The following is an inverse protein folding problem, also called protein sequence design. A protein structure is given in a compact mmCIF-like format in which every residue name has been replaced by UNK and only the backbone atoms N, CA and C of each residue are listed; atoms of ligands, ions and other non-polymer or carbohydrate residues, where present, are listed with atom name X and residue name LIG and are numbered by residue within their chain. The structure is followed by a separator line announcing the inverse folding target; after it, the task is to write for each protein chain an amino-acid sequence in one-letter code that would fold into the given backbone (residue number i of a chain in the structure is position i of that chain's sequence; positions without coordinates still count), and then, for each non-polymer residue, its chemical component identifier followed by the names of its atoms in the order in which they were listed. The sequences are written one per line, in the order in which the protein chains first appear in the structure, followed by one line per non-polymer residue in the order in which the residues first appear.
data_IF_873021358476
#
_entry.id   IF_873021358476
#
_cell.length_a   1.000
_cell.length_b   1.000
_cell.length_c   1.000
_cell.angle_alpha   90.00
_cell.angle_beta   90.00
_cell.angle_gamma   90.00
#
_symmetry.space_group_name_H-M   'P 1'
#
loop_
_entity.id
_entity.type
_entity.pdbx_description
1 polymer ?
#
# COMPACT_ATOMS: atom_id res chain seq x y z
N UNK A 1 21.98 -47.86 -60.69
CA UNK A 1 21.44 -48.08 -59.34
C UNK A 1 23.02 -48.46 -58.45
N UNK A 2 22.52 -47.70 -56.95
CA UNK A 2 23.18 -47.84 -55.84
C UNK A 2 24.61 -46.03 -56.25
N UNK A 3 24.04 -44.99 -56.16
CA UNK A 3 24.45 -44.47 -54.63
C UNK A 3 26.15 -43.85 -54.50
N UNK A 4 26.44 -42.56 -54.82
CA UNK A 4 26.36 -41.82 -53.98
C UNK A 4 26.85 -41.82 -52.58
N UNK A 5 28.13 -41.54 -52.01
CA UNK A 5 28.66 -40.87 -50.95
C UNK A 5 30.21 -39.87 -51.20
N UNK A 6 30.00 -39.15 -51.90
CA UNK A 6 31.15 -37.95 -51.90
C UNK A 6 31.07 -36.54 -51.29
N UNK A 7 32.01 -36.69 -49.85
CA UNK A 7 32.06 -35.97 -48.74
C UNK A 7 32.71 -34.68 -49.38
N UNK A 8 31.81 -33.32 -49.64
CA UNK A 8 31.73 -32.18 -50.04
C UNK A 8 32.56 -31.45 -48.58
N UNK A 9 33.70 -30.85 -48.28
CA UNK A 9 34.02 -30.18 -47.17
C UNK A 9 33.54 -28.75 -47.71
N UNK A 10 32.26 -28.30 -47.17
CA UNK A 10 32.40 -26.86 -47.42
C UNK A 10 32.40 -26.45 -46.14
N UNK A 11 33.74 -25.54 -46.30
CA UNK A 11 34.24 -24.27 -45.21
C UNK A 11 32.44 -23.18 -45.25
N UNK A 12 31.42 -23.37 -44.31
CA UNK A 12 31.03 -22.26 -43.61
C UNK A 12 31.66 -21.53 -42.88
N UNK A 13 31.75 -20.40 -43.62
CA UNK A 13 32.69 -18.99 -43.18
C UNK A 13 31.34 -18.29 -42.40
N UNK A 14 31.29 -18.77 -40.92
CA UNK A 14 30.97 -18.36 -39.84
C UNK A 14 30.70 -16.68 -39.97
N UNK A 15 30.17 -16.13 -40.59
CA UNK A 15 30.10 -14.54 -40.26
C UNK A 15 30.01 -14.89 -39.05
N UNK A 16 30.81 -14.77 -38.15
CA UNK A 16 29.79 -13.64 -36.54
C UNK A 16 28.90 -12.64 -36.87
N UNK A 17 28.08 -12.80 -37.28
CA UNK A 17 27.25 -10.99 -36.96
C UNK A 17 27.10 -11.30 -35.05
N UNK A 18 28.19 -10.47 -34.60
CA UNK A 18 28.37 -10.00 -33.76
C UNK A 18 26.93 -9.80 -33.16
N UNK A 19 26.26 -10.05 -32.46
CA UNK A 19 24.68 -9.42 -31.67
C UNK A 19 25.43 -8.78 -30.53
N UNK A 20 26.26 -7.55 -30.95
CA UNK A 20 25.89 -6.49 -30.39
C UNK A 20 24.38 -6.45 -29.90
N UNK A 21 23.74 -6.63 -29.11
CA UNK A 21 22.46 -6.15 -28.63
C UNK A 21 22.79 -5.44 -27.26
N UNK A 22 22.50 -4.28 -27.92
CA UNK A 22 22.56 -2.62 -27.57
C UNK A 22 21.78 -3.55 -26.18
N UNK A 23 22.68 -3.55 -24.73
CA UNK A 23 22.04 -3.91 -23.69
C UNK A 23 21.17 -2.03 -23.58
N UNK A 24 19.56 -2.24 -23.45
CA UNK A 24 19.31 -1.49 -22.82
C UNK A 24 19.43 -0.60 -21.50
N UNK A 25 19.94 0.39 -22.30
CA UNK A 25 20.51 1.34 -20.74
C UNK A 25 19.37 0.79 -19.68
N UNK A 26 19.80 -0.03 -18.73
CA UNK A 26 19.18 -0.10 -17.46
C UNK A 26 19.36 1.04 -16.76
N UNK A 27 18.35 1.63 -16.10
CA UNK A 27 17.90 2.78 -14.72
C UNK A 27 19.08 2.27 -13.73
N UNK A 28 20.53 3.22 -13.88
CA UNK A 28 21.12 3.65 -12.21
C UNK A 28 20.23 4.32 -11.44
N UNK A 29 19.80 4.01 -10.06
CA UNK A 29 19.16 4.64 -9.28
C UNK A 29 20.31 5.96 -8.59
N UNK A 30 21.53 5.48 -8.91
CA UNK A 30 22.63 6.79 -8.09
C UNK A 30 22.72 7.98 -8.76
N UNK A 31 21.84 7.57 -10.28
CA UNK A 31 22.06 9.27 -10.93
C UNK A 31 20.51 10.33 -10.84
N UNK A 32 20.08 9.36 -9.62
CA UNK A 32 18.43 10.26 -9.23
C UNK A 32 19.23 10.90 -7.86
N UNK A 33 20.16 11.04 -7.17
CA UNK A 33 20.39 11.41 -6.21
C UNK A 33 20.18 12.87 -6.34
N UNK A 34 21.44 13.66 -7.57
CA UNK A 34 21.24 15.01 -7.36
C UNK A 34 20.06 15.35 -7.56
N UNK A 35 19.03 14.96 -8.60
CA UNK A 35 17.68 15.46 -8.58
C UNK A 35 16.85 15.88 -7.24
N UNK A 36 16.92 15.10 -5.66
CA UNK A 36 16.30 15.15 -5.10
C UNK A 36 17.41 16.15 -3.75
N UNK A 37 18.23 16.75 -3.86
CA UNK A 37 19.18 17.66 -3.37
C UNK A 37 18.46 18.70 -2.83
N UNK A 38 17.76 19.69 -3.65
CA UNK A 38 17.19 20.96 -3.33
C UNK A 38 15.85 20.89 -2.26
N UNK A 39 15.31 19.31 -2.79
CA UNK A 39 13.84 19.05 -2.39
C UNK A 39 14.45 18.48 -0.59
N UNK A 40 15.20 17.60 -0.40
CA UNK A 40 16.30 17.12 1.08
C UNK A 40 16.35 18.54 1.16
N UNK A 41 16.94 19.43 0.73
CA UNK A 41 17.38 20.23 1.89
C UNK A 41 16.60 21.42 2.31
N UNK A 42 15.54 21.19 1.37
CA UNK A 42 14.38 22.66 1.96
C UNK A 42 13.48 21.86 3.02
N UNK A 43 13.41 20.78 3.37
CA UNK A 43 12.53 19.72 3.96
C UNK A 43 13.11 18.97 5.47
N UNK A 44 13.81 18.26 4.70
CA UNK A 44 14.49 17.29 5.91
C UNK A 44 14.30 17.86 7.66
N UNK A 45 14.93 19.06 8.13
CA UNK A 45 14.66 19.52 9.61
C UNK A 45 13.10 19.86 9.49
N UNK A 46 11.60 20.20 9.31
CA UNK A 46 10.70 20.13 8.78
C UNK A 46 10.00 19.50 9.23
N UNK A 47 9.32 19.13 10.37
CA UNK A 47 8.03 18.26 11.15
C UNK A 47 6.62 19.07 10.96
N UNK A 48 5.82 18.28 10.48
CA UNK A 48 4.20 19.26 10.26
C UNK A 48 3.88 19.60 11.47
N UNK A 49 2.67 20.00 12.05
CA UNK A 49 2.11 20.34 13.05
C UNK A 49 0.77 19.86 13.14
N UNK A 50 0.22 19.34 11.72
CA UNK A 50 -0.63 18.71 11.27
C UNK A 50 -0.62 17.14 11.26
N UNK A 51 -0.95 16.34 12.29
CA UNK A 51 -0.83 14.77 12.44
C UNK A 51 -1.35 14.56 11.16
N UNK A 52 -2.39 14.85 10.78
CA UNK A 52 -3.67 14.21 9.54
C UNK A 52 -2.99 14.67 7.99
N UNK A 53 -2.09 16.03 7.92
CA UNK A 53 -1.70 16.00 6.47
C UNK A 53 -1.04 14.91 5.37
N UNK A 54 -0.51 14.33 5.94
CA UNK A 54 -0.66 13.39 4.67
C UNK A 54 -1.68 12.06 4.81
N UNK A 55 -2.88 12.37 5.63
CA UNK A 55 -4.16 11.60 5.47
C UNK A 55 -5.13 11.72 4.30
N UNK A 56 -5.46 10.24 3.70
CA UNK A 56 -6.39 9.91 2.79
C UNK A 56 -7.34 10.88 3.19
N UNK A 57 -8.12 10.42 4.38
CA UNK A 57 -9.17 11.07 4.66
C UNK A 57 -9.32 11.46 6.29
N UNK A 58 -9.47 12.91 6.80
CA UNK A 58 -9.81 13.50 7.69
C UNK A 58 -11.17 13.25 8.44
N UNK A 59 -10.89 12.79 10.03
CA UNK A 59 -11.65 12.23 11.29
C UNK A 59 -12.91 12.96 10.70
N UNK A 60 -13.60 14.20 10.10
CA UNK A 60 -14.73 14.65 9.78
C UNK A 60 -15.20 13.83 8.57
N UNK A 61 -14.50 12.69 8.04
CA UNK A 61 -15.07 12.11 7.04
C UNK A 61 -15.91 11.39 7.65
N UNK A 62 -16.81 10.43 7.01
CA UNK A 62 -17.95 9.61 7.32
C UNK A 62 -17.21 8.38 6.87
N UNK A 63 -16.05 8.21 6.22
CA UNK A 63 -15.59 6.97 5.65
C UNK A 63 -14.14 6.88 6.54
N UNK A 64 -13.83 7.59 7.83
CA UNK A 64 -12.40 8.30 8.59
C UNK A 64 -12.75 6.57 9.52
N UNK A 65 -13.42 6.66 10.07
CA UNK A 65 -13.82 5.30 11.39
C UNK A 65 -13.43 3.78 10.56
N UNK A 66 -14.51 3.33 9.19
CA UNK A 66 -14.68 2.07 8.91
C UNK A 66 -12.89 1.80 7.97
N UNK A 67 -12.14 3.29 7.44
CA UNK A 67 -10.99 3.28 6.90
C UNK A 67 -9.59 2.71 7.83
N UNK A 68 -10.15 3.28 9.42
CA UNK A 68 -9.22 3.03 10.56
C UNK A 68 -9.42 1.43 11.07
N UNK A 69 -10.24 1.11 10.86
CA UNK A 69 -10.67 -0.43 11.37
C UNK A 69 -10.44 -1.34 10.59
N UNK A 70 -10.20 -0.89 9.00
CA UNK A 70 -9.43 -1.93 7.91
C UNK A 70 -7.94 -1.40 8.58
N UNK A 71 -7.47 -0.28 8.47
CA UNK A 71 -6.19 0.13 8.93
C UNK A 71 -5.57 -0.97 9.87
N UNK A 72 -6.04 -0.91 10.89
CA UNK A 72 -5.61 -1.21 12.24
C UNK A 72 -5.87 -2.68 12.25
N UNK A 73 -6.62 -3.82 11.24
CA UNK A 73 -6.73 -4.72 10.42
C UNK A 73 -7.29 -5.41 12.06
N UNK A 74 -7.84 -4.77 12.17
CA UNK A 74 -9.29 -5.49 13.52
C UNK A 74 -9.82 -6.54 13.12
N UNK A 75 -10.14 -8.25 13.90
CA UNK A 75 -10.66 -8.89 13.20
C UNK A 75 -12.23 -8.07 12.80
N UNK A 76 -12.45 -9.16 11.60
CA UNK A 76 -13.93 -8.60 11.13
C UNK A 76 -15.21 -8.72 12.07
N UNK A 77 -15.92 -8.10 12.23
CA UNK A 77 -17.19 -8.17 13.45
C UNK A 77 -18.41 -7.34 12.68
N UNK A 78 -19.57 -7.66 13.10
CA UNK A 78 -20.50 -7.52 12.74
C UNK A 78 -21.06 -5.89 12.93
N UNK A 79 -20.55 -5.53 13.62
CA UNK A 79 -20.22 -3.77 14.19
C UNK A 79 -20.15 -3.05 13.02
N UNK A 80 -18.54 -3.36 12.74
CA UNK A 80 -17.99 -3.08 11.24
C UNK A 80 -18.94 -3.36 10.01
N UNK A 81 -19.20 -4.26 9.63
CA UNK A 81 -19.72 -4.57 8.69
C UNK A 81 -20.95 -4.04 8.46
N UNK A 82 -21.84 -3.36 9.83
CA UNK A 82 -23.18 -2.45 10.29
C UNK A 82 -22.59 -0.97 9.44
N UNK A 83 -21.53 -0.45 9.71
CA UNK A 83 -21.20 0.43 9.60
C UNK A 83 -20.98 0.83 8.01
N UNK A 84 -20.25 -0.03 7.62
CA UNK A 84 -19.66 -0.29 5.72
C UNK A 84 -21.33 -0.37 5.54
N UNK A 85 -22.51 -1.11 5.76
CA UNK A 85 -23.84 -0.97 5.18
C UNK A 85 -24.36 0.34 5.31
N UNK A 86 -24.42 1.30 6.41
CA UNK A 86 -25.23 1.62 6.29
C UNK A 86 -24.67 3.37 5.78
N UNK A 87 -23.47 3.38 5.50
CA UNK A 87 -22.75 4.37 4.25
C UNK A 87 -22.85 3.54 2.94
N UNK A 88 -22.93 2.61 2.59
CA UNK A 88 -23.82 2.16 1.35
C UNK A 88 -25.55 2.43 1.05
N UNK A 89 -26.06 2.02 2.21
CA UNK A 89 -27.41 2.88 2.21
C UNK A 89 -27.73 3.94 1.86
N UNK A 90 -26.46 4.96 2.41
CA UNK A 90 -26.86 6.37 1.86
C UNK A 90 -26.06 6.60 1.04
N UNK A 91 -25.93 5.71 0.24
CA UNK A 91 -25.27 6.13 -1.17
C UNK A 91 -23.75 6.43 -1.12
N UNK A 92 -23.06 6.14 -0.71
CA UNK A 92 -21.41 6.24 -0.25
C UNK A 92 -20.52 5.22 -1.15
N UNK A 93 -20.34 6.42 -2.31
CA UNK A 93 -19.83 5.80 -3.50
C UNK A 93 -18.59 4.88 -2.99
N UNK A 94 -17.78 5.18 -2.06
CA UNK A 94 -16.21 4.62 -1.63
C UNK A 94 -16.39 3.61 -0.84
N UNK A 95 -17.26 4.00 -0.12
CA UNK A 95 -17.62 2.27 1.09
C UNK A 95 -18.26 1.40 0.41
N UNK A 96 -18.83 1.63 -1.00
CA UNK A 96 -19.21 0.70 -1.64
C UNK A 96 -18.26 -0.02 -2.12
N UNK A 97 -17.56 0.95 -2.89
CA UNK A 97 -16.58 0.10 -4.01
C UNK A 97 -15.27 -0.47 -3.05
N UNK A 98 -15.38 -0.05 -1.88
CA UNK A 98 -14.23 -0.80 -0.96
C UNK A 98 -15.06 -2.00 -0.02
N UNK A 99 -15.92 -2.09 0.17
CA UNK A 99 -16.56 -3.13 0.64
C UNK A 99 -16.91 -4.18 -0.20
N UNK A 100 -17.27 -3.45 -1.78
CA UNK A 100 -17.57 -4.56 -3.13
C UNK A 100 -15.86 -5.26 -3.28
N UNK A 101 -15.06 -4.60 -2.73
CA UNK A 101 -13.47 -5.27 -3.32
C UNK A 101 -13.34 -6.24 -2.21
N UNK A 102 -14.35 -6.26 -1.15
CA UNK A 102 -13.42 -6.95 0.19
C UNK A 102 -14.44 -8.52 -0.25
N UNK A 103 -15.84 -7.80 -0.60
CA UNK A 103 -16.76 -9.55 -0.45
C UNK A 103 -16.57 -10.30 -2.13
N UNK A 104 -15.59 -9.51 -2.97
CA UNK A 104 -15.79 -9.94 -4.40
C UNK A 104 -15.24 -11.46 -4.32
N UNK A 105 -14.50 -11.79 -3.47
CA UNK A 105 -14.08 -13.12 -3.24
C UNK A 105 -15.04 -13.98 -2.76
N UNK A 106 -16.20 -13.54 -1.64
CA UNK A 106 -17.03 -14.33 -1.16
C UNK A 106 -18.07 -14.86 -2.50
N UNK A 107 -18.42 -15.82 -2.16
CA UNK A 107 -19.15 -16.47 -3.18
C UNK A 107 -20.64 -16.40 -3.70
N UNK A 108 -20.91 -15.82 -1.99
CA UNK A 108 -22.81 -15.58 -1.49
C UNK A 108 -22.71 -14.02 -2.06
N UNK A 109 -21.88 -13.31 -1.45
CA UNK A 109 -21.79 -12.17 -1.92
C UNK A 109 -21.60 -11.44 -3.56
N UNK A 110 -20.44 -12.47 -3.57
CA UNK A 110 -20.28 -11.59 -5.20
C UNK A 110 -20.76 -11.08 -6.21
N UNK A 111 -22.08 -11.44 -6.56
CA UNK A 111 -23.06 -10.87 -7.61
C UNK A 111 -23.45 -9.66 -7.09
N UNK A 112 -24.08 -9.52 -5.70
CA UNK A 112 -24.55 -8.09 -5.17
C UNK A 112 -23.09 -7.03 -5.22
N UNK A 113 -22.08 -7.61 -4.66
CA UNK A 113 -20.64 -6.70 -5.37
C UNK A 113 -20.01 -6.62 -6.44
N UNK A 114 -20.42 -7.34 -7.67
CA UNK A 114 -20.02 -6.81 -9.09
C UNK A 114 -21.17 -5.81 -9.10
N UNK A 115 -22.44 -5.89 -9.20
CA UNK A 115 -24.36 -5.19 -9.40
C UNK A 115 -23.65 -4.14 -8.79
N UNK A 116 -23.11 -3.85 -7.65
CA UNK A 116 -22.76 -2.60 -6.78
C UNK A 116 -21.72 -1.50 -7.41
N UNK A 117 -20.61 -2.34 -8.05
CA UNK A 117 -19.56 -1.84 -8.73
C UNK A 117 -20.06 -1.38 -10.17
N UNK A 118 -21.46 -2.62 -10.57
CA UNK A 118 -21.03 -2.12 -12.18
C UNK A 118 -22.41 -1.25 -12.19
N UNK A 119 -23.28 -0.57 -10.95
CA UNK A 119 -23.70 0.99 -11.14
C UNK A 119 -22.89 1.68 -11.16
N UNK A 120 -22.07 1.77 -10.29
CA UNK A 120 -21.00 2.66 -9.64
C UNK A 120 -20.23 3.40 -11.45
N UNK A 121 -19.81 2.49 -12.13
CA UNK A 121 -18.86 2.55 -13.36
C UNK A 121 -20.03 3.12 -14.34
N UNK A 122 -21.58 2.42 -14.31
CA UNK A 122 -22.56 3.13 -15.21
C UNK A 122 -22.63 4.50 -15.11
N UNK A 123 -22.61 5.12 -13.33
CA UNK A 123 -22.64 6.60 -12.89
C UNK A 123 -21.61 7.35 -13.11
N UNK A 124 -20.40 6.71 -13.88
CA UNK A 124 -19.08 7.31 -14.27
C UNK A 124 -18.10 7.31 -13.13
N UNK A 125 -18.03 6.54 -12.34
CA UNK A 125 -17.22 6.58 -11.28
C UNK A 125 -15.94 5.23 -11.91
N UNK A 126 -14.60 6.05 -11.86
CA UNK A 126 -13.43 5.69 -12.37
C UNK A 126 -12.82 4.32 -11.62
N UNK A 127 -13.11 4.69 -10.12
CA UNK A 127 -12.54 3.40 -9.40
C UNK A 127 -13.45 1.91 -9.23
N UNK A 128 -15.23 2.38 -9.51
CA UNK A 128 -15.58 1.12 -10.06
C UNK A 128 -15.50 0.02 -11.44
N UNK A 129 -14.70 1.39 -12.20
CA UNK A 129 -14.47 1.16 -13.58
C UNK A 129 -13.24 0.44 -13.45
N UNK A 130 -12.62 0.78 -12.92
CA UNK A 130 -11.21 0.12 -12.49
C UNK A 130 -11.19 -0.99 -11.94
N UNK A 131 -11.85 -1.31 -11.16
CA UNK A 131 -12.01 -2.93 -10.22
C UNK A 131 -12.76 -3.91 -10.88
N UNK A 132 -13.49 -3.73 -11.93
CA UNK A 132 -14.31 -4.48 -13.35
C UNK A 132 -13.56 -4.59 -14.64
N UNK A 133 -12.16 -3.86 -14.81
CA UNK A 133 -11.43 -3.68 -15.58
C UNK A 133 -10.41 -4.87 -15.72
N UNK A 134 -9.77 -5.56 -16.48
CA UNK A 134 -8.35 -6.58 -17.34
C UNK A 134 -7.60 -5.90 -16.00
N UNK A 135 -7.51 -4.76 -15.83
CA UNK A 135 -6.10 -4.87 -15.05
C UNK A 135 -6.31 -4.86 -13.21
N UNK A 136 -7.53 -5.00 -13.13
CA UNK A 136 -8.06 -5.52 -11.71
C UNK A 136 -7.33 -6.80 -11.29
N UNK A 137 -6.37 -7.37 -10.53
CA UNK A 137 -6.12 -8.42 -10.32
C UNK A 137 -7.13 -9.62 -9.45
N UNK A 138 -8.14 -8.56 -8.91
CA UNK A 138 -9.77 -9.27 -8.59
C UNK A 138 -10.18 -9.66 -9.13
N UNK A 139 -10.60 -8.83 -10.56
CA UNK A 139 -11.39 -8.92 -11.79
C UNK A 139 -11.28 -10.47 -12.22
N UNK A 140 -9.46 -10.29 -12.96
CA UNK A 140 -9.16 -11.57 -13.36
C UNK A 140 -8.74 -13.00 -12.63
N UNK A 141 -8.81 -13.05 -11.21
CA UNK A 141 -9.05 -14.23 -10.31
C UNK A 141 -10.22 -14.41 -9.93
N UNK A 142 -11.51 -13.81 -9.71
CA UNK A 142 -12.65 -14.05 -9.54
C UNK A 142 -14.04 -13.71 -10.39
N UNK A 143 -13.79 -13.43 -11.28
CA UNK A 143 -15.36 -13.15 -12.20
C UNK A 143 -14.65 -13.37 -13.74
N UNK A 144 -13.29 -13.79 -13.91
CA UNK A 144 -12.99 -14.65 -15.16
C UNK A 144 -13.52 -16.09 -15.42
N UNK A 145 -14.31 -16.42 -16.62
CA UNK A 145 -14.50 -17.72 -16.63
C UNK A 145 -13.97 -18.83 -16.46
N UNK A 146 -12.65 -18.85 -16.50
CA UNK A 146 -11.37 -19.94 -15.77
C UNK A 146 -11.57 -19.65 -14.46
N UNK A 147 -11.94 -18.73 -13.71
CA UNK A 147 -11.99 -18.64 -12.26
C UNK A 147 -12.61 -20.11 -11.47
N UNK A 148 -12.14 -20.64 -10.25
CA UNK A 148 -12.40 -22.01 -9.79
C UNK A 148 -13.82 -21.69 -9.01
N UNK A 149 -13.63 -19.83 -8.17
CA UNK A 149 -14.59 -19.55 -8.23
C UNK A 149 -16.05 -19.75 -8.23
N UNK A 150 -16.08 -19.01 -9.93
CA UNK A 150 -17.40 -19.27 -11.04
C UNK A 150 -17.80 -20.59 -11.27
N UNK A 151 -16.91 -21.86 -11.26
CA UNK A 151 -17.46 -23.06 -11.76
C UNK A 151 -18.48 -23.26 -9.77
N UNK A 152 -17.81 -23.03 -9.39
CA UNK A 152 -18.57 -23.50 -7.66
C UNK A 152 -19.37 -22.73 -8.04
N UNK A 153 -19.63 -21.85 -8.37
CA UNK A 153 -20.79 -20.49 -7.76
C UNK A 153 -22.15 -21.09 -9.21
N UNK A 154 -21.61 -21.62 -10.09
CA UNK A 154 -22.29 -22.59 -11.18
C UNK A 154 -22.47 -23.63 -10.88
N UNK A 155 -21.96 -24.63 -9.69
CA UNK A 155 -22.54 -26.29 -9.72
C UNK A 155 -23.44 -25.59 -8.45
N UNK A 156 -23.20 -24.46 -8.17
CA UNK A 156 -24.36 -23.91 -5.99
C UNK A 156 -25.39 -23.85 -6.94
N UNK A 157 -25.81 -23.25 -8.46
CA UNK A 157 -26.86 -22.61 -8.84
C UNK A 157 -26.96 -21.05 -8.13
N UNK A 158 -26.29 -19.92 -8.17
CA UNK A 158 -25.60 -19.20 -7.94
C UNK A 158 -25.77 -18.12 -9.20
N UNK A 159 -26.18 -16.96 -8.77
CA UNK A 159 -25.92 -16.27 -10.15
C UNK A 159 -24.29 -15.65 -10.79
N UNK A 160 -24.01 -16.14 -11.70
CA UNK A 160 -23.00 -16.26 -12.70
C UNK A 160 -22.68 -15.34 -13.84
N UNK A 161 -24.41 -14.41 -13.76
CA UNK A 161 -24.88 -13.48 -15.07
C UNK A 161 -23.45 -12.62 -15.32
N UNK A 162 -22.90 -12.11 -14.47
CA UNK A 162 -21.39 -11.12 -14.70
C UNK A 162 -20.08 -11.89 -15.43
N UNK A 163 -20.33 -13.46 -15.68
CA UNK A 163 -19.27 -13.98 -16.10
C UNK A 163 -19.10 -13.24 -18.04
N UNK A 164 -17.79 -13.43 -18.23
CA UNK A 164 -17.61 -12.40 -19.56
C UNK A 164 -17.90 -11.46 -19.85
N UNK A 165 -18.80 -10.70 -19.22
CA UNK A 165 -19.11 -9.00 -19.52
C UNK A 165 -18.09 -8.07 -19.08
N UNK A 166 -17.23 -8.57 -17.61
CA UNK A 166 -16.41 -7.81 -16.86
C UNK A 166 -15.14 -8.43 -17.33
N UNK A 167 -13.69 -7.48 -16.62
CA UNK A 167 -12.36 -7.87 -17.30
C UNK A 167 -12.09 -7.30 -18.19
N UNK A 168 -12.60 -6.69 -18.85
CA UNK A 168 -12.02 -6.31 -20.46
C UNK A 168 -11.42 -4.70 -20.80
N UNK A 169 -10.31 -5.13 -21.70
CA UNK A 169 -9.86 -3.38 -22.27
C UNK A 169 -10.40 -2.14 -22.22
N UNK A 170 -11.48 -2.37 -23.13
CA UNK A 170 -12.63 -1.44 -23.13
C UNK A 170 -13.55 -0.74 -21.68
N UNK A 171 -13.43 -1.42 -20.53
CA UNK A 171 -14.00 -1.31 -19.16
C UNK A 171 -12.16 -0.48 -18.71
N UNK A 172 -11.22 -0.66 -19.03
CA UNK A 172 -10.06 -0.33 -18.48
C UNK A 172 -10.19 1.07 -19.27
N UNK A 173 -10.46 1.55 -20.32
CA UNK A 173 -10.30 2.64 -20.84
C UNK A 173 -11.28 3.94 -20.33
N UNK A 174 -12.77 3.35 -20.02
CA UNK A 174 -13.65 3.97 -19.25
C UNK A 174 -12.71 4.51 -18.23
N UNK A 175 -12.08 3.57 -17.28
CA UNK A 175 -11.50 4.19 -15.86
C UNK A 175 -10.49 5.30 -16.27
N UNK A 176 -9.45 5.08 -17.19
CA UNK A 176 -8.57 6.00 -17.49
C UNK A 176 -8.98 7.34 -17.82
N UNK A 177 -9.86 7.25 -18.71
CA UNK A 177 -10.68 8.43 -18.81
C UNK A 177 -11.39 8.89 -17.85
N UNK A 178 -12.45 8.32 -17.26
CA UNK A 178 -12.43 9.17 -15.72
C UNK A 178 -11.61 9.56 -14.98
N UNK A 179 -10.15 8.67 -14.26
CA UNK A 179 -8.97 9.14 -13.99
C UNK A 179 -8.62 10.66 -14.60
N UNK A 180 -8.41 10.47 -15.61
CA UNK A 180 -8.00 11.65 -16.54
C UNK A 180 -9.43 13.10 -16.27
N UNK A 181 -10.05 12.95 -16.03
CA UNK A 181 -11.09 13.75 -15.10
C UNK A 181 -10.81 14.43 -14.22
N UNK A 182 -10.54 13.28 -13.25
CA UNK A 182 -10.24 13.33 -11.93
C UNK A 182 -8.99 14.28 -11.40
N UNK A 183 -8.19 13.61 -12.12
CA UNK A 183 -6.68 14.26 -12.56
C UNK A 183 -6.33 15.78 -12.91
N UNK A 184 -7.75 16.48 -14.01
CA UNK A 184 -7.70 17.34 -14.05
C UNK A 184 -8.59 18.13 -13.17
N UNK A 185 -9.16 17.69 -12.41
CA UNK A 185 -9.52 18.55 -10.58
C UNK A 185 -8.81 18.55 -9.60
N UNK A 186 -7.40 18.00 -9.78
CA UNK A 186 -6.45 17.98 -8.73
C UNK A 186 -6.19 16.76 -7.86
N UNK A 187 -7.13 15.87 -8.13
CA UNK A 187 -6.99 14.32 -7.36
C UNK A 187 -5.83 13.63 -7.65
N UNK A 188 -4.80 14.14 -6.79
CA UNK A 188 -3.39 13.20 -6.49
C UNK A 188 -3.18 11.44 -6.70
N UNK A 189 -3.92 11.27 -6.37
CA UNK A 189 -4.49 9.83 -6.81
C UNK A 189 -4.41 9.48 -8.34
N UNK A 190 -5.66 9.63 -8.62
CA UNK A 190 -6.21 9.92 -10.00
C UNK A 190 -4.54 10.59 -11.07
N UNK A 191 -3.75 11.22 -10.87
CA UNK A 191 -2.77 11.68 -11.17
C UNK A 191 -1.68 10.64 -11.64
N UNK A 192 -1.46 10.18 -9.96
CA UNK A 192 -0.72 8.78 -10.02
C UNK A 192 -0.68 8.00 -10.81
N UNK A 193 -2.05 7.08 -10.44
CA UNK A 193 -2.81 6.23 -11.14
C UNK A 193 -2.06 6.54 -12.86
N UNK A 194 -2.74 7.82 -13.15
CA UNK A 194 -2.08 7.76 -14.86
C UNK A 194 -0.46 7.94 -15.06
N UNK A 195 0.34 8.21 -14.28
CA UNK A 195 1.67 8.45 -14.24
C UNK A 195 2.20 6.72 -14.60
N UNK A 196 1.53 6.21 -13.54
CA UNK A 196 1.93 4.62 -13.92
C UNK A 196 1.49 4.07 -15.00
N UNK A 197 0.09 4.54 -15.25
CA UNK A 197 -0.44 3.36 -16.83
C UNK A 197 0.70 4.07 -17.65
N UNK A 198 1.16 4.84 -17.71
CA UNK A 198 2.16 5.75 -19.26
C UNK A 198 3.58 4.77 -18.75
N UNK A 199 3.43 4.26 -17.62
CA UNK A 199 5.08 3.74 -17.47
C UNK A 199 6.12 4.23 -17.59
N UNK A 200 6.24 5.83 -16.62
CA UNK A 200 7.06 6.62 -16.55
C UNK A 200 8.58 6.44 -15.32
N UNK A 201 7.57 5.33 -14.83
CA UNK A 201 8.56 5.18 -13.41
C UNK A 201 9.53 3.90 -13.89
N UNK A 202 9.25 3.63 -15.40
CA UNK A 202 10.26 2.70 -15.86
C UNK A 202 11.12 2.79 -17.36
N UNK A 203 10.45 4.49 -17.76
CA UNK A 203 11.13 4.83 -18.56
C UNK A 203 12.67 5.97 -17.92
N UNK A 204 13.43 5.17 -18.95
CA UNK A 204 14.96 5.68 -18.68
C UNK A 204 15.13 6.82 -19.89
N UNK A 205 14.77 7.59 -20.54
CA UNK A 205 14.43 8.85 -21.15
C UNK A 205 13.61 9.59 -20.45
N UNK A 206 12.95 9.64 -19.33
CA UNK A 206 11.87 10.05 -18.82
C UNK A 206 12.17 10.10 -17.66
N UNK A 207 13.13 9.75 -16.84
CA UNK A 207 13.76 9.72 -15.90
C UNK A 207 13.82 10.70 -14.73
N UNK A 208 14.52 11.41 -15.42
CA UNK A 208 14.15 13.26 -14.53
C UNK A 208 13.13 13.55 -14.43
N UNK A 209 11.72 13.39 -15.38
CA UNK A 209 10.52 13.63 -15.58
C UNK A 209 9.41 13.17 -14.20
N UNK A 210 9.91 11.55 -14.17
CA UNK A 210 9.44 10.71 -13.21
C UNK A 210 9.82 11.29 -12.12
N UNK A 211 11.36 11.43 -11.56
CA UNK A 211 11.62 12.29 -10.46
C UNK A 211 11.27 13.45 -9.74
N UNK A 212 11.24 14.14 -10.86
CA UNK A 212 10.28 15.35 -10.50
C UNK A 212 9.02 15.26 -10.06
N UNK A 213 7.65 14.49 -10.69
CA UNK A 213 6.65 13.80 -10.61
C UNK A 213 6.48 13.55 -9.04
N UNK A 214 7.59 12.51 -8.50
CA UNK A 214 7.90 11.74 -7.12
C UNK A 214 8.00 13.17 -6.06
N UNK A 215 8.69 14.06 -6.53
CA UNK A 215 8.83 15.41 -5.71
C UNK A 215 7.61 16.09 -5.65
N UNK A 216 6.95 16.53 -6.89
CA UNK A 216 5.53 16.76 -6.71
C UNK A 216 4.64 16.62 -5.48
N UNK A 217 4.60 15.10 -5.99
CA UNK A 217 3.42 14.21 -5.05
C UNK A 217 3.61 14.80 -3.59
N UNK A 218 5.40 14.35 -2.80
CA UNK A 218 5.62 14.84 -1.84
C UNK A 218 5.69 15.79 -1.74
N UNK A 219 5.55 17.13 -2.31
CA UNK A 219 5.36 18.42 -1.89
C UNK A 219 4.19 18.79 -1.35
N UNK A 220 3.28 17.80 -1.97
CA UNK A 220 1.87 17.59 -1.97
C UNK A 220 1.17 16.87 -0.68
N UNK A 221 2.11 16.55 -0.25
CA UNK A 221 1.90 15.60 1.35
C UNK A 221 1.19 13.30 0.50
N UNK A 222 1.33 13.89 -0.41
CA UNK A 222 1.06 12.58 -1.20
C UNK A 222 2.76 11.63 -1.17
N UNK A 223 2.84 10.92 -0.24
CA UNK A 223 4.13 10.20 0.17
C UNK A 223 3.59 8.86 -0.64
N UNK A 224 2.69 8.24 -1.46
CA UNK A 224 2.83 7.03 -1.91
C UNK A 224 3.70 6.82 -3.14
N UNK A 225 3.94 7.92 -3.95
CA UNK A 225 4.63 8.07 -5.15
C UNK A 225 6.40 7.63 -4.69
N UNK A 226 6.14 8.59 -3.21
CA UNK A 226 8.13 8.41 -2.97
C UNK A 226 8.04 7.25 -2.31
N UNK A 227 7.07 6.60 -1.55
CA UNK A 227 7.29 5.07 -0.99
C UNK A 227 7.76 4.01 -2.22
N UNK A 228 7.03 3.82 -3.21
CA UNK A 228 6.86 3.12 -4.61
C UNK A 228 8.70 3.65 -5.03
N UNK A 229 8.91 4.89 -5.07
CA UNK A 229 10.05 5.18 -5.33
C UNK A 229 11.29 4.58 -4.62
N UNK A 230 11.06 4.70 -3.56
CA UNK A 230 12.52 4.08 -2.59
C UNK A 230 12.43 2.78 -2.45
N UNK A 231 11.33 1.96 -3.16
CA UNK A 231 11.45 0.39 -3.17
C UNK A 231 12.10 -0.16 -4.52
N UNK A 232 12.60 1.17 -5.33
CA UNK A 232 13.10 0.22 -6.42
C UNK A 232 14.91 0.81 -6.38
N UNK A 233 14.87 1.14 -4.88
CA UNK A 233 16.79 1.57 -4.61
C UNK A 233 16.96 0.54 -3.49
N UNK A 234 15.88 -0.35 -3.58
CA UNK A 234 16.42 -2.06 -2.39
C UNK A 234 16.51 -3.13 -3.91
N UNK A 235 17.31 -4.00 -3.13
CA UNK A 235 16.93 -5.32 -3.63
C UNK A 235 16.41 -6.97 -2.93
N UNK A 236 16.40 -7.68 -3.27
CA UNK A 236 15.78 -9.03 -2.69
C UNK A 236 17.15 -9.33 -1.64
N UNK A 237 17.15 -10.25 -1.06
CA UNK A 237 18.03 -10.62 0.48
C UNK A 237 17.87 -11.45 1.13
N UNK A 238 18.70 -12.60 1.44
CA UNK A 238 18.23 -13.55 2.57
C UNK A 238 17.35 -12.97 4.09
N UNK A 239 17.37 -11.78 4.36
CA UNK A 239 17.22 -10.86 5.52
C UNK A 239 15.77 -9.96 4.88
N UNK A 240 15.36 -10.26 3.64
CA UNK A 240 13.80 -9.24 3.60
C UNK A 240 14.63 -8.31 2.43
N UNK A 241 14.87 -7.38 2.57
CA UNK A 241 14.92 -6.28 1.04
C UNK A 241 16.15 -5.18 1.98
N UNK A 242 17.57 -5.26 1.17
CA UNK A 242 18.50 -4.65 0.76
C UNK A 242 18.67 -3.05 0.05
N UNK A 243 18.97 -2.26 0.68
CA UNK A 243 19.71 -0.88 -0.05
C UNK A 243 20.56 -1.98 -1.14
N UNK A 244 20.95 -0.93 -2.78
CA UNK A 244 21.64 -1.76 -3.89
C UNK A 244 23.20 -0.99 -3.62
N UNK A 245 22.83 0.11 -2.90
CA UNK A 245 24.55 0.36 -2.35
C UNK A 245 24.36 1.85 -1.54
N UNK A 246 25.19 2.22 -0.43
CA UNK A 246 25.49 2.83 0.66
C UNK A 246 25.08 4.53 0.20
N UNK A 247 25.34 4.65 -0.74
CA UNK A 247 24.35 5.72 -1.40
C UNK A 247 23.29 6.08 -1.82
N UNK A 248 22.53 4.77 -1.90
CA UNK A 248 20.82 4.87 -1.91
C UNK A 248 20.30 4.19 -0.59
N UNK A 249 20.87 3.67 -0.05
CA UNK A 249 20.63 3.68 1.54
C UNK A 249 20.80 5.13 2.20
N UNK A 250 21.76 5.85 2.08
CA UNK A 250 21.50 7.61 2.79
C UNK A 250 20.43 7.94 1.95
N UNK A 251 20.18 8.13 0.46
CA UNK A 251 19.07 8.90 -0.35
C UNK A 251 17.47 8.13 0.44
N UNK A 252 17.68 6.96 0.18
CA UNK A 252 16.34 6.43 0.97
C UNK A 252 15.78 6.83 2.20
N UNK A 253 16.70 6.75 3.42
CA UNK A 253 17.11 7.15 4.97
C UNK A 253 16.35 8.45 4.91
N UNK A 254 16.97 9.22 3.84
CA UNK A 254 16.76 10.88 4.06
C UNK A 254 15.02 11.18 3.46
N UNK A 255 14.50 10.49 2.64
CA UNK A 255 13.21 10.09 2.18
C UNK A 255 12.36 9.71 2.65
N UNK A 256 12.67 8.48 3.76
CA UNK A 256 11.80 8.15 4.53
C UNK A 256 11.59 9.14 6.07
N UNK A 257 12.65 9.81 6.35
CA UNK A 257 12.41 11.13 7.28
C UNK A 257 11.71 12.11 7.10
N UNK A 258 11.36 12.53 5.85
CA UNK A 258 10.98 13.76 5.39
C UNK A 258 9.53 13.12 5.47
N UNK A 259 8.97 12.52 4.57
CA UNK A 259 8.01 11.66 4.58
C UNK A 259 7.12 11.33 6.11
N UNK A 260 7.69 11.02 6.93
CA UNK A 260 8.31 10.28 8.64
C UNK A 260 7.61 11.58 9.38
N UNK A 261 8.73 12.92 9.02
CA UNK A 261 8.35 14.24 9.39
C UNK A 261 6.90 14.84 9.54
N UNK A 262 6.21 14.36 8.25
CA UNK A 262 4.55 14.63 7.65
C UNK A 262 3.58 13.64 8.05
N UNK A 263 4.01 12.33 9.20
CA UNK A 263 3.28 11.34 9.57
C UNK A 263 2.72 10.93 8.70
N UNK A 264 3.55 10.01 7.41
CA UNK A 264 3.86 9.15 6.56
C UNK A 264 3.86 7.76 7.51
N UNK A 265 3.05 7.23 8.07
CA UNK A 265 2.77 5.65 8.64
C UNK A 265 4.01 4.91 8.36
N UNK A 266 3.47 4.63 6.59
CA UNK A 266 4.51 3.60 5.77
C UNK A 266 6.25 4.01 5.82
N UNK A 267 6.17 5.19 6.04
CA UNK A 267 7.31 6.01 6.32
C UNK A 267 7.98 5.68 7.86
N UNK A 268 7.50 5.97 8.12
CA UNK A 268 7.31 6.28 10.53
C UNK A 268 8.33 4.49 10.19
N UNK A 269 7.77 3.49 9.62
CA UNK A 269 7.66 2.15 9.78
C UNK A 269 8.89 1.57 9.25
N UNK A 270 9.55 2.43 8.49
CA UNK A 270 10.79 2.29 7.48
C UNK A 270 12.07 3.38 8.10
N UNK A 271 12.05 4.13 8.73
CA UNK A 271 12.62 5.17 9.49
C UNK A 271 13.25 4.15 11.18
N UNK A 272 11.94 3.55 11.65
CA UNK A 272 12.36 3.24 12.81
C UNK A 272 13.58 2.17 12.72
N UNK A 273 13.77 1.60 11.40
CA UNK A 273 14.95 0.67 11.59
C UNK A 273 16.25 1.42 11.08
N UNK A 274 16.17 2.81 11.12
CA UNK A 274 17.75 3.29 10.75
C UNK A 274 17.81 4.07 11.81
N UNK A 275 16.56 4.31 12.70
CA UNK A 275 16.55 5.58 13.89
C UNK A 275 16.14 5.13 15.19
N UNK A 276 16.56 4.11 16.12
CA UNK A 276 16.21 3.13 17.00
C UNK A 276 15.79 4.37 17.99
N UNK A 277 17.01 5.43 18.34
CA UNK A 277 17.49 5.88 19.44
C UNK A 277 16.84 7.68 19.26
N UNK A 278 16.05 7.30 17.83
CA UNK A 278 15.15 8.67 17.79
C UNK A 278 14.19 8.71 18.56
N UNK A 279 13.86 9.52 19.67
CA UNK A 279 12.73 9.66 20.88
C UNK A 279 11.63 10.39 20.24
N UNK A 280 12.11 10.93 19.09
CA UNK A 280 10.81 12.22 18.77
C UNK A 280 10.21 11.24 17.83
N UNK A 281 10.87 10.52 16.89
CA UNK A 281 9.98 9.28 15.92
C UNK A 281 9.14 8.50 17.04
N UNK A 282 9.51 7.97 17.64
CA UNK A 282 8.46 7.31 18.51
C UNK A 282 7.19 7.70 18.90
N UNK A 283 8.00 8.71 19.66
CA UNK A 283 6.10 9.80 19.82
C UNK A 283 5.60 10.05 18.75
N UNK A 284 5.91 10.93 17.75
CA UNK A 284 5.31 10.15 17.05
C UNK A 284 4.11 9.27 16.06
N UNK A 285 4.97 7.99 16.07
CA UNK A 285 4.66 6.83 15.92
C UNK A 285 3.73 6.46 16.90
N UNK A 286 3.63 6.34 18.46
CA UNK A 286 2.41 6.05 19.36
C UNK A 286 1.65 7.51 19.33
N UNK A 287 1.57 8.76 19.07
CA UNK A 287 0.59 10.10 18.74
C UNK A 287 -0.37 9.25 17.09
N UNK A 288 0.42 8.56 16.66
CA UNK A 288 -0.27 8.05 15.31
C UNK A 288 -1.54 6.48 15.69
N UNK A 289 -0.82 6.15 16.46
CA UNK A 289 -1.45 4.93 16.51
C UNK A 289 -0.66 3.83 15.88
N UNK A 290 0.43 4.14 14.99
CA UNK A 290 0.52 3.31 14.09
C UNK A 290 1.44 2.23 15.21
N UNK A 291 0.71 0.51 14.63
CA UNK A 291 1.19 -0.31 14.64
C UNK A 291 2.59 -0.88 14.66
N UNK A 292 3.47 -0.17 13.87
CA UNK A 292 4.71 -0.38 14.11
C UNK A 292 5.46 0.26 15.34
N UNK A 293 4.93 1.33 15.95
CA UNK A 293 5.11 1.59 17.15
C UNK A 293 5.57 0.50 18.28
N UNK A 294 4.29 -0.20 18.68
CA UNK A 294 4.46 -1.47 18.86
C UNK A 294 5.23 -1.87 19.28
N UNK A 295 5.66 -2.41 17.85
CA UNK A 295 6.88 -3.76 17.47
C UNK A 295 8.12 -2.96 18.17
N UNK A 296 8.46 -1.85 17.25
CA UNK A 296 9.61 -1.35 17.74
C UNK A 296 10.03 -1.33 18.72
N UNK A 297 8.98 -0.70 19.74
CA UNK A 297 9.32 -0.62 21.32
C UNK A 297 9.73 -1.69 21.72
N UNK A 298 8.86 -2.90 21.42
CA UNK A 298 9.21 -4.20 22.23
C UNK A 298 10.08 -4.94 21.55
N UNK A 299 10.32 -4.68 20.20
CA UNK A 299 11.87 -4.94 19.90
C UNK A 299 13.68 -4.36 20.44
N UNK A 300 13.14 -3.28 19.96
CA UNK A 300 14.32 -2.40 20.17
C UNK A 300 14.38 -1.30 21.82
N UNK A 301 13.47 -1.36 22.62
CA UNK A 301 13.38 -0.27 23.51
C UNK A 301 12.80 -1.35 24.50
N UNK A 302 12.60 -2.58 24.75
CA UNK A 302 12.38 -3.49 26.04
C UNK A 302 12.64 -3.07 26.87
N UNK A 303 14.04 -2.83 26.85
CA UNK A 303 14.89 -2.60 28.27
C UNK A 303 15.15 -1.34 28.73
N UNK A 304 13.98 -0.36 28.29
CA UNK A 304 14.02 1.05 28.43
C UNK A 304 12.46 0.81 29.19
N UNK A 305 11.93 0.04 29.42
CA UNK A 305 10.74 -0.08 29.81
C UNK A 305 10.77 -0.91 31.48
N UNK A 306 10.17 -0.25 32.28
CA UNK A 306 9.68 -1.50 33.49
C UNK A 306 8.63 -2.37 32.85
N UNK A 307 8.70 -3.21 34.32
CA UNK A 307 7.26 -4.30 34.21
C UNK A 307 5.96 -3.58 33.49
N UNK A 308 5.45 -2.92 34.50
CA UNK A 308 4.70 -1.65 34.58
C UNK A 308 4.28 -0.92 33.19
N UNK A 309 5.51 -0.64 32.83
CA UNK A 309 5.13 0.30 31.20
C UNK A 309 5.30 -0.46 30.27
N UNK A 310 5.59 -1.96 30.15
CA UNK A 310 5.47 -2.92 29.28
C UNK A 310 4.22 -3.78 29.36
N UNK A 311 3.24 -3.48 30.49
CA UNK A 311 1.86 -3.83 30.93
C UNK A 311 0.95 -3.19 30.20
N UNK A 312 1.31 -2.03 30.71
CA UNK A 312 0.61 -0.44 29.72
C UNK A 312 0.60 -0.87 28.02
N UNK A 313 1.48 -0.59 27.69
CA UNK A 313 2.58 -1.15 26.18
C UNK A 313 1.19 -2.07 25.83
N UNK A 314 1.01 -3.47 26.49
CA UNK A 314 0.47 -4.57 25.87
C UNK A 314 -0.58 -3.73 26.15
N UNK A 315 -1.39 -3.82 27.57
CA UNK A 315 -3.28 -3.11 27.11
C UNK A 315 -3.15 -1.92 25.93
N UNK A 316 -2.22 -1.46 26.20
CA UNK A 316 -2.85 -0.34 25.15
C UNK A 316 -2.85 -0.94 23.63
N UNK A 317 -1.92 -1.92 23.19
CA UNK A 317 -2.49 -2.76 21.56
C UNK A 317 -3.11 -3.34 21.79
N UNK A 318 -3.80 -4.38 23.12
CA UNK A 318 -4.98 -4.71 23.27
C UNK A 318 -6.54 -3.95 22.77
N UNK A 319 -6.17 -2.91 23.70
CA UNK A 319 -7.48 -2.07 23.60
C UNK A 319 -7.58 -1.32 21.99
N UNK A 320 -6.30 -0.96 21.15
CA UNK A 320 -6.56 -0.39 19.84
C UNK A 320 -6.54 -1.41 18.65
N UNK A 321 -6.13 -2.65 18.77
CA UNK A 321 -6.04 -3.88 17.94
C UNK A 321 -6.98 -4.61 18.49
N UNK A 322 -7.47 -4.84 19.30
CA UNK A 322 -8.54 -6.10 19.80
C UNK A 322 -7.11 -7.64 19.85
N UNK A 323 -6.37 -7.60 20.45
CA UNK A 323 -5.08 -8.64 20.15
C UNK A 323 -3.90 -8.14 21.53
N UNK A 324 -3.76 -9.89 21.86
CA UNK A 324 -3.22 -9.83 23.03
C UNK A 324 -1.61 -9.92 22.49
N UNK A 325 -1.62 -9.65 21.55
CA UNK A 325 0.18 -10.17 21.19
C UNK A 325 1.24 -9.71 22.08
N UNK A 326 1.26 -8.77 22.69
CA UNK A 326 1.99 -8.15 23.90
C UNK A 326 2.16 -8.81 24.72
N UNK A 327 1.18 -9.46 25.82
CA UNK A 327 1.29 -9.91 26.72
C UNK A 327 1.73 -11.60 26.77
N UNK A 328 2.88 -11.74 27.94
CA UNK A 328 4.10 -12.35 27.56
C UNK A 328 4.79 -12.86 25.95
N UNK A 329 5.14 -11.35 25.86
CA UNK A 329 5.72 -11.47 24.27
C UNK A 329 7.34 -12.51 23.95
N UNK A 330 7.59 -12.60 25.43
CA UNK A 330 8.97 -12.91 25.97
C UNK A 330 8.91 -13.32 27.46
N UNK A 331 9.69 -13.94 28.00
CA UNK A 331 9.83 -14.07 29.21
C UNK A 331 9.75 -13.12 30.26
N UNK A 332 10.70 -12.06 29.56
CA UNK A 332 10.40 -10.65 30.45
C UNK A 332 9.32 -9.93 30.07
N UNK A 333 8.31 -10.14 29.70
CA UNK A 333 6.98 -9.06 29.43
C UNK A 333 5.75 -10.17 30.31
N UNK A 334 4.99 -9.18 30.95
CA UNK A 334 3.93 -9.34 32.03
C UNK A 334 2.80 -10.04 31.11
N UNK A 335 2.41 -11.25 31.47
CA UNK A 335 0.97 -11.33 31.52
C UNK A 335 -0.13 -10.91 31.98
N UNK A 336 -1.72 -11.19 31.02
CA UNK A 336 -2.40 -10.44 31.58
C UNK A 336 -3.12 -9.73 32.84
N UNK A 337 -2.64 -11.11 33.65
CA UNK A 337 -3.32 -11.20 35.04
C UNK A 337 -2.19 -10.44 36.01
N UNK A 338 -1.07 -9.74 35.77
CA UNK A 338 0.05 -9.64 36.38
C UNK A 338 -0.12 -8.14 37.20
N UNK A 339 -1.10 -7.37 36.31
CA UNK A 339 -1.06 -6.08 36.95
C UNK A 339 -2.88 -5.89 37.29
N UNK A 340 -3.14 -4.84 37.59
CA UNK A 340 -4.40 -4.59 37.46
C UNK A 340 -4.91 -3.13 36.37
N UNK A 341 -5.59 -3.22 34.74
CA UNK A 341 -6.10 -2.25 34.30
C UNK A 341 -5.58 -0.74 34.43
N UNK A 342 -6.31 -0.60 35.84
CA UNK A 342 -6.23 0.83 36.05
C UNK A 342 -5.17 1.71 36.70
N UNK A 343 -3.60 0.59 36.44
CA UNK A 343 -2.18 1.58 36.50
C UNK A 343 -2.03 2.29 35.50
N UNK A 344 -2.52 1.48 34.20
CA UNK A 344 -2.30 2.26 33.18
C UNK A 344 -3.40 3.81 32.33
N UNK A 345 -3.33 4.92 32.00
CA UNK A 345 -3.85 5.69 32.02
C UNK A 345 -4.99 5.23 30.22
N UNK A 346 -4.96 4.70 29.77
CA UNK A 346 -5.02 3.82 28.18
C UNK A 346 -6.26 4.30 27.39
N UNK A 347 -7.67 4.85 28.46
CA UNK A 347 -8.63 5.91 27.91
C UNK A 347 -7.68 7.40 27.22
N UNK A 348 -7.35 7.58 28.11
CA UNK A 348 -6.33 9.01 27.59
C UNK A 348 -5.78 8.70 27.02
N UNK A 349 -4.82 7.78 26.71
CA UNK A 349 -3.66 7.51 25.56
C UNK A 349 -4.40 7.53 24.06
N UNK A 350 -5.63 6.57 24.05
CA UNK A 350 -6.29 6.18 23.02
C UNK A 350 -6.69 7.94 22.62
N UNK A 351 -7.52 8.50 23.19
CA UNK A 351 -7.97 9.30 22.89
C UNK A 351 -6.81 11.05 22.58
N UNK A 352 -5.87 10.91 23.32
CA UNK A 352 -4.90 11.74 22.29
C UNK A 352 -4.10 11.19 21.10
N UNK A 353 -4.52 10.17 21.28
CA UNK A 353 -3.83 9.31 19.79
C UNK A 353 -4.62 10.13 18.23
N UNK A 354 -4.07 10.42 17.27
CA UNK A 354 -4.34 10.97 15.93
C UNK A 354 -3.88 10.30 14.44
N UNK A 355 -4.64 8.90 14.50
CA UNK A 355 -4.29 8.28 13.83
C UNK A 355 -4.84 8.71 11.94
N UNK A 356 -3.73 8.40 11.26
CA UNK A 356 -3.20 8.91 9.79
C UNK A 356 -4.25 7.75 9.24
N UNK A 357 -4.80 8.20 8.24
CA UNK A 357 -5.17 6.90 7.28
C UNK A 357 -4.49 6.61 6.11
N UNK A 358 -3.35 5.75 5.91
CA UNK A 358 -2.76 5.81 4.51
C UNK A 358 -3.51 4.92 3.44
N UNK A 359 -4.50 4.35 3.67
CA UNK A 359 -5.20 3.13 2.93
C UNK A 359 -5.88 4.10 1.67
N UNK A 360 -5.89 3.82 0.47
CA UNK A 360 -6.20 4.47 -0.71
C UNK A 360 -6.90 3.21 -1.80
N UNK A 361 -7.83 3.72 -2.55
CA UNK A 361 -8.61 2.98 -3.36
C UNK A 361 -7.43 1.74 -4.40
N UNK A 362 -6.16 2.20 -4.32
CA UNK A 362 -5.14 1.47 -5.41
C UNK A 362 -4.41 0.72 -3.75
N UNK A 363 -4.63 0.72 -2.59
CA UNK A 363 -3.90 0.22 -1.76
C UNK A 363 -4.68 -1.48 -1.76
N UNK A 364 -3.55 -2.87 -2.13
CA UNK A 364 -3.83 -3.81 -1.95
C UNK A 364 -4.30 -4.11 -0.40
N UNK A 365 -5.39 -5.30 -0.90
CA UNK A 365 -6.20 -5.54 0.39
C UNK A 365 -5.43 -6.14 1.39
N UNK A 366 -4.21 -6.83 0.92
CA UNK A 366 -3.11 -7.54 1.83
C UNK A 366 -2.54 -6.68 2.74
N UNK A 367 -2.34 -5.26 2.07
CA UNK A 367 -1.70 -4.20 2.95
C UNK A 367 -2.76 -3.40 3.82
N UNK A 368 -3.86 -3.64 3.62
CA UNK A 368 -4.74 -2.65 4.67
C UNK A 368 -4.77 -2.77 6.29
N UNK A 369 -4.54 -3.99 6.88
CA UNK A 369 -3.95 -4.20 8.24
C UNK A 369 -2.92 -3.89 8.81
N UNK A 370 -1.97 -3.00 8.20
CA UNK A 370 -0.13 -3.05 8.50
C UNK A 370 -0.22 -1.79 9.16
N UNK A 371 -1.23 -1.02 9.17
CA UNK A 371 -1.29 0.37 9.83
C UNK A 371 -1.36 1.04 11.31
#
# INVERSE_FOLDING_TARGET
MRHKMIIQVILLSLSMSILAGCKEKAINPEDDIPLFKDFIEKNIDKVADDSYISSTVRPENEMYDVLLDLQRGTPWSKEEEDRFNRLIEKGNADATILYSRLTLNDIEEKSVAVSRLAKLMSDGNPYAAYWLSNRSYRCRAHLGSSSLSNKVAKDLGLDTSYENKYCTEEIYQKAVEGFKKLAAQGDLRAQYFLLKDQGLDKSIEKREEYIKEVIRFAEAHYYKPLMDYTSTLMEPSHRGRKFRSKELEKLGVKLFNIASNNYYIPAMAESTVYEADNNQLFERMKRSGDRYYFLATALDRSNELSGEEKYCHALLYEKTFKSKRYFGFDDEWPEKDDYDESVCNIGKEIAEMKPMIYIDFFTRIDNWGQG
#
